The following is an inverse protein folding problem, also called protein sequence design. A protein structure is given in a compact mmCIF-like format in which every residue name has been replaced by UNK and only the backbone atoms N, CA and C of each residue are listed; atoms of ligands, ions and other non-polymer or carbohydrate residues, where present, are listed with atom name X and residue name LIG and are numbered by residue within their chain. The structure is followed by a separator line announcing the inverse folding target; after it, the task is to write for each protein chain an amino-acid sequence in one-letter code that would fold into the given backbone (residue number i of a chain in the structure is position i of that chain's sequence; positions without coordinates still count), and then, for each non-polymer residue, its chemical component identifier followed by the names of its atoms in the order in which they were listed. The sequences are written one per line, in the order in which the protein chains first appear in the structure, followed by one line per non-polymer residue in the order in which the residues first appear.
data_IF_805643162473
#
_entry.id   IF_805643162473
#
_cell.length_a   1.000
_cell.length_b   1.000
_cell.length_c   1.000
_cell.angle_alpha   90.00
_cell.angle_beta   90.00
_cell.angle_gamma   90.00
#
_symmetry.space_group_name_H-M   'P 1'
#
loop_
_entity.id
_entity.type
_entity.pdbx_description
1 polymer ?
#
# COMPACT_ATOMS: atom_id res chain seq x y z
N UNK A 1 -8.62 -11.90 -8.31
CA UNK A 1 -7.59 -12.51 -9.19
C UNK A 1 -7.44 -14.50 -9.43
N UNK A 2 -8.29 -14.60 -10.62
CA UNK A 2 -7.70 -15.54 -11.28
C UNK A 2 -6.61 -15.63 -11.43
N UNK A 3 -5.87 -17.33 -11.64
CA UNK A 3 -4.89 -17.58 -12.26
C UNK A 3 -4.41 -17.42 -13.14
N UNK A 4 -3.42 -17.36 -13.95
CA UNK A 4 -2.97 -17.10 -15.17
C UNK A 4 -3.28 -18.89 -16.00
N UNK A 5 -3.38 -19.98 -15.00
CA UNK A 5 -3.31 -21.38 -15.36
C UNK A 5 -2.95 -22.15 -13.87
N UNK A 6 -3.45 -23.50 -14.62
CA UNK A 6 -3.06 -24.26 -13.63
C UNK A 6 -2.52 -25.74 -13.62
N UNK A 7 -1.00 -26.14 -13.33
CA UNK A 7 -0.47 -27.04 -13.62
C UNK A 7 -1.22 -28.31 -13.14
N UNK A 8 -0.54 -29.60 -14.32
CA UNK A 8 -1.07 -30.67 -14.77
C UNK A 8 -1.41 -31.83 -13.45
N UNK A 9 -0.79 -30.75 -12.05
CA UNK A 9 -0.96 -31.62 -10.54
C UNK A 9 -1.85 -30.70 -9.52
N UNK A 10 -2.48 -29.82 -9.95
CA UNK A 10 -3.46 -28.72 -9.43
C UNK A 10 -2.98 -27.43 -8.54
N UNK A 11 -1.47 -27.06 -8.77
CA UNK A 11 -1.10 -26.12 -8.56
C UNK A 11 -1.47 -24.58 -9.42
N UNK A 12 -1.64 -23.64 -8.63
CA UNK A 12 -1.56 -22.50 -9.31
C UNK A 12 -0.63 -21.77 -9.54
N UNK A 13 -0.65 -21.19 -11.05
CA UNK A 13 0.62 -21.23 -12.36
C UNK A 13 0.23 -20.03 -12.26
N UNK A 14 1.43 -18.77 -11.98
CA UNK A 14 1.37 -17.21 -11.63
C UNK A 14 2.59 -17.39 -12.87
N UNK A 15 1.74 -15.99 -14.13
CA UNK A 15 2.55 -15.60 -14.56
C UNK A 15 3.43 -14.61 -13.85
N UNK A 16 4.65 -14.03 -14.47
CA UNK A 16 5.20 -12.54 -14.56
C UNK A 16 4.26 -11.36 -14.09
N UNK A 17 3.12 -11.31 -15.35
CA UNK A 17 2.19 -10.49 -14.76
C UNK A 17 1.67 -10.67 -13.60
N UNK A 18 1.29 -12.00 -13.07
CA UNK A 18 0.99 -12.24 -12.02
C UNK A 18 1.07 -11.58 -10.70
N UNK A 19 2.15 -12.05 -10.94
CA UNK A 19 3.37 -11.54 -9.51
C UNK A 19 3.63 -10.54 -9.29
N UNK A 20 3.66 -9.36 -10.39
CA UNK A 20 3.45 -7.86 -10.68
C UNK A 20 2.20 -7.19 -9.84
N UNK A 21 1.16 -7.94 -9.98
CA UNK A 21 -0.52 -7.57 -9.68
C UNK A 21 -0.24 -8.27 -7.74
N UNK A 22 0.28 -9.11 -7.48
CA UNK A 22 0.13 -9.57 -6.26
C UNK A 22 0.63 -8.51 -5.32
N UNK A 23 2.26 -7.99 -6.37
CA UNK A 23 3.53 -7.04 -5.15
C UNK A 23 2.46 -5.95 -5.58
N UNK A 24 1.75 -5.35 -5.99
CA UNK A 24 1.24 -4.39 -6.59
C UNK A 24 0.16 -4.45 -5.01
N UNK A 25 -0.31 -5.10 -4.80
CA UNK A 25 -2.01 -5.87 -4.02
C UNK A 25 -1.49 -5.58 -2.56
N UNK A 26 0.30 -5.98 -2.89
CA UNK A 26 1.10 -6.05 -1.26
C UNK A 26 1.48 -4.98 -0.58
N UNK A 27 1.74 -3.63 -1.69
CA UNK A 27 2.26 -2.20 -1.53
C UNK A 27 1.02 -1.51 -1.45
N UNK A 28 0.21 -1.94 -1.34
CA UNK A 28 -1.10 -0.61 -1.48
C UNK A 28 -2.05 -1.27 -0.12
N UNK A 29 -1.78 -2.69 0.76
CA UNK A 29 -2.48 -2.71 1.80
C UNK A 29 -1.88 -1.94 3.11
N UNK A 30 -0.93 -1.46 3.09
CA UNK A 30 0.08 -0.58 4.23
C UNK A 30 -0.53 0.35 3.92
N UNK A 31 -0.72 1.17 2.73
CA UNK A 31 -1.49 2.35 2.55
C UNK A 31 -3.35 2.53 2.63
N UNK A 32 -4.00 1.28 3.67
CA UNK A 32 -4.68 1.68 3.59
C UNK A 32 -6.25 1.67 2.27
N UNK A 33 -5.59 0.97 1.08
CA UNK A 33 -6.34 0.81 -0.24
C UNK A 33 -7.11 -0.03 0.25
N UNK A 34 -8.76 -0.07 -0.30
CA UNK A 34 -9.60 -0.94 -0.51
C UNK A 34 -9.13 -1.56 -1.62
N UNK A 35 -9.97 -2.97 -1.73
CA UNK A 35 -10.17 -3.70 -2.58
C UNK A 35 -10.25 -3.43 -3.88
N UNK A 36 -11.50 -2.44 -3.89
CA UNK A 36 -11.80 -1.62 -4.97
C UNK A 36 -11.18 -0.67 -5.67
N UNK A 37 -10.52 0.09 -4.64
CA UNK A 37 -9.09 0.87 -5.54
C UNK A 37 -8.30 0.28 -5.88
N UNK A 38 -7.55 -0.88 -5.61
CA UNK A 38 -6.46 -1.66 -5.99
C UNK A 38 -6.92 -2.45 -7.10
N UNK A 39 -8.32 -2.80 -8.08
CA UNK A 39 -8.83 -3.36 -8.89
C UNK A 39 -9.03 -2.13 -9.99
N UNK A 40 -9.00 -0.93 -9.57
CA UNK A 40 -9.46 0.24 -10.31
C UNK A 40 -8.30 1.07 -10.83
N UNK A 41 -7.12 0.65 -9.78
CA UNK A 41 -5.40 0.82 -10.16
C UNK A 41 -4.66 0.40 -11.21
N UNK A 42 -5.57 -1.18 -11.24
CA UNK A 42 -5.16 -2.32 -12.10
C UNK A 42 -5.79 -1.99 -13.37
N UNK A 43 -6.87 -1.83 -13.19
CA UNK A 43 -8.02 -1.70 -14.55
C UNK A 43 -6.89 0.01 -15.34
N UNK A 44 -6.55 0.72 -14.63
CA UNK A 44 -5.89 2.19 -14.82
C UNK A 44 -4.54 1.34 -15.46
N UNK A 45 -3.89 0.60 -15.59
CA UNK A 45 -2.23 0.42 -15.60
C UNK A 45 -2.60 -0.72 -16.67
N UNK A 46 -3.37 -1.63 -16.68
CA UNK A 46 -3.80 -2.55 -17.91
C UNK A 46 -3.81 -1.53 -18.86
N UNK A 47 -5.39 -0.48 -19.24
CA UNK A 47 -5.58 0.29 -19.83
C UNK A 47 -4.10 1.30 -20.76
N UNK A 48 -3.45 1.66 -19.92
CA UNK A 48 -1.97 2.23 -20.32
C UNK A 48 -0.83 1.56 -20.97
N UNK A 49 -1.32 0.44 -20.70
CA UNK A 49 0.06 -0.39 -21.26
C UNK A 49 -0.78 -0.78 -22.74
N UNK A 50 -2.24 -1.32 -22.47
CA UNK A 50 -2.53 -2.22 -23.91
C UNK A 50 -1.91 -0.61 -25.28
N UNK A 51 -1.44 -1.44 -26.00
CA UNK A 51 -1.55 -0.11 -27.34
C UNK A 51 -2.23 -0.12 -28.38
N UNK A 52 -3.78 -0.74 -28.16
CA UNK A 52 -4.87 -0.49 -28.56
C UNK A 52 -5.81 0.64 -27.89
N UNK A 53 -5.64 0.99 -26.66
CA UNK A 53 -6.27 2.28 -26.42
C UNK A 53 -6.00 3.25 -26.95
N UNK A 54 -7.77 3.61 -27.21
CA UNK A 54 -7.37 5.24 -27.80
C UNK A 54 -7.16 6.12 -26.90
N UNK A 55 -6.34 7.72 -27.50
CA UNK A 55 -5.55 8.64 -27.00
C UNK A 55 -6.30 9.33 -26.59
N UNK A 56 -7.82 9.60 -26.61
CA UNK A 56 -8.84 9.94 -24.91
C UNK A 56 -8.78 9.20 -24.46
N UNK A 57 -8.60 8.04 -24.19
CA UNK A 57 -8.70 7.06 -22.95
C UNK A 57 -8.04 6.91 -22.04
N UNK A 58 -7.00 7.21 -23.14
CA UNK A 58 -5.21 7.31 -22.14
C UNK A 58 -4.81 8.85 -21.40
N UNK A 59 -5.37 9.33 -21.94
CA UNK A 59 -5.41 10.96 -20.89
C UNK A 59 -6.57 10.47 -19.86
N UNK A 60 -7.62 9.90 -19.71
CA UNK A 60 -8.43 9.68 -18.89
C UNK A 60 -7.63 8.81 -17.56
N UNK A 61 -7.08 8.08 -18.41
CA UNK A 61 -6.45 6.52 -17.28
C UNK A 61 -5.18 7.87 -16.76
N UNK A 62 -4.37 8.02 -17.64
CA UNK A 62 -3.44 9.00 -17.06
C UNK A 62 -3.86 10.00 -15.69
N UNK A 63 -4.95 10.68 -15.80
CA UNK A 63 -5.67 11.57 -14.78
C UNK A 63 -5.77 10.93 -13.82
N UNK A 64 -6.45 9.62 -13.64
CA UNK A 64 -6.62 8.71 -12.80
C UNK A 64 -5.78 8.07 -11.73
N UNK A 65 -4.58 7.86 -13.27
CA UNK A 65 -3.19 7.76 -12.19
C UNK A 65 -2.73 8.63 -11.38
N UNK A 66 -2.36 10.13 -11.72
CA UNK A 66 -2.32 10.96 -11.16
C UNK A 66 -3.44 11.36 -9.82
N UNK A 67 -4.50 11.02 -9.53
CA UNK A 67 -5.20 10.64 -8.61
C UNK A 67 -5.03 9.80 -7.39
N UNK A 68 -4.16 8.69 -8.09
CA UNK A 68 -3.58 7.43 -7.06
C UNK A 68 -2.42 8.06 -6.72
N UNK A 69 -1.58 8.28 -7.56
CA UNK A 69 -0.37 9.11 -6.68
C UNK A 69 -0.66 10.05 -5.53
N UNK A 70 -1.62 11.03 -6.03
CA UNK A 70 -2.28 12.04 -4.97
C UNK A 70 -2.39 11.32 -3.80
N UNK A 71 -3.17 10.06 -3.98
CA UNK A 71 -4.25 9.39 -2.56
C UNK A 71 -2.36 8.66 -1.99
N UNK A 72 -1.80 8.11 -2.15
CA UNK A 72 -0.92 7.66 -1.99
C UNK A 72 0.54 8.63 -1.12
N UNK A 73 0.63 9.42 -1.77
CA UNK A 73 1.49 11.14 -0.92
C UNK A 73 0.70 11.11 0.35
N UNK A 74 -0.63 11.25 0.40
CA UNK A 74 -1.74 11.61 1.37
C UNK A 74 -1.99 10.82 2.57
N UNK A 75 -1.87 9.31 2.05
CA UNK A 75 -1.78 8.40 3.03
C UNK A 75 -0.34 8.55 3.59
N UNK A 76 0.52 8.36 3.16
CA UNK A 76 2.08 8.77 3.38
C UNK A 76 1.99 9.79 4.46
N UNK A 77 1.56 10.94 4.13
CA UNK A 77 1.68 12.00 5.08
C UNK A 77 1.18 11.63 6.65
N UNK A 78 -0.03 11.37 6.31
CA UNK A 78 -1.00 10.74 7.66
C UNK A 78 -0.70 9.28 8.06
N UNK A 79 0.47 8.34 7.43
CA UNK A 79 1.21 7.63 8.39
C UNK A 79 2.07 8.49 9.23
N UNK A 80 2.97 9.31 8.64
CA UNK A 80 4.04 9.83 9.71
C UNK A 80 3.43 10.53 10.18
N UNK A 81 2.42 11.01 10.68
CA UNK A 81 2.11 12.06 11.27
C UNK A 81 1.49 10.92 12.93
N UNK A 82 0.89 9.85 12.42
CA UNK A 82 0.77 8.94 13.09
C UNK A 82 2.27 8.38 13.97
N UNK A 83 2.79 8.05 13.40
CA UNK A 83 4.37 8.07 13.71
C UNK A 83 4.75 8.53 15.00
N UNK A 84 5.09 9.65 14.10
CA UNK A 84 5.04 11.15 15.25
C UNK A 84 4.51 10.42 16.64
N UNK A 85 2.93 10.67 16.22
CA UNK A 85 2.17 10.61 17.70
C UNK A 85 2.80 9.65 18.50
N UNK A 86 2.79 7.98 17.99
CA UNK A 86 3.32 6.79 18.16
C UNK A 86 4.51 7.24 19.45
N UNK A 87 5.47 7.44 18.53
CA UNK A 87 7.30 7.99 19.29
C UNK A 87 7.37 8.94 20.14
N UNK A 88 5.76 9.90 20.07
CA UNK A 88 6.30 10.90 21.41
C UNK A 88 5.33 9.94 22.70
N UNK A 89 4.29 9.23 22.26
CA UNK A 89 3.47 8.48 23.51
C UNK A 89 5.05 7.18 24.29
N UNK A 90 5.22 6.88 23.07
CA UNK A 90 6.18 5.73 23.33
C UNK A 90 7.44 6.39 24.33
N UNK A 91 8.36 7.80 24.21
CA UNK A 91 8.81 8.84 24.71
C UNK A 91 8.27 8.18 26.50
N UNK A 92 7.28 9.12 26.65
CA UNK A 92 6.31 9.58 27.49
C UNK A 92 6.56 8.36 28.27
N UNK A 93 6.52 7.14 27.87
CA UNK A 93 5.77 6.04 28.90
C UNK A 93 7.61 5.42 29.40
N UNK A 94 8.61 5.60 28.62
CA UNK A 94 10.10 5.58 28.71
C UNK A 94 10.15 6.67 29.88
N UNK A 95 10.20 7.76 30.22
CA UNK A 95 10.49 8.77 30.82
C UNK A 95 9.39 8.38 32.15
N UNK A 96 8.25 8.11 32.02
CA UNK A 96 7.44 7.38 33.11
C UNK A 96 7.89 6.35 34.10
N UNK A 97 8.62 5.29 33.76
CA UNK A 97 9.14 4.06 34.03
C UNK A 97 10.72 4.61 34.66
N UNK A 98 11.62 5.39 33.98
CA UNK A 98 12.04 5.89 34.11
C UNK A 98 12.34 6.17 35.52
N UNK A 99 11.59 7.17 35.80
CA UNK A 99 11.03 7.90 37.03
C UNK A 99 10.98 6.80 37.90
N UNK A 100 10.19 6.13 38.25
CA UNK A 100 9.94 5.04 38.93
C UNK A 100 11.20 4.07 39.30
N UNK A 101 12.09 3.71 38.46
CA UNK A 101 13.20 3.03 38.65
C UNK A 101 13.98 3.82 39.66
N UNK A 102 14.35 5.04 39.66
CA UNK A 102 15.02 5.62 40.49
C UNK A 102 14.53 5.62 41.56
N UNK A 103 13.31 6.10 41.99
CA UNK A 103 12.54 6.11 43.32
C UNK A 103 12.94 5.08 44.17
N UNK A 104 12.92 3.58 43.32
CA UNK A 104 12.95 2.70 43.83
C UNK A 104 14.71 2.11 44.42
N UNK A 105 15.36 2.56 43.13
CA UNK A 105 17.15 2.73 44.05
C UNK A 105 17.42 3.29 44.55
N UNK A 106 16.40 4.56 45.25
CA UNK A 106 17.20 5.44 46.37
C UNK A 106 16.59 5.24 47.81
N UNK A 107 15.91 3.89 48.25
CA UNK A 107 15.15 3.81 49.25
C UNK A 107 15.15 2.22 49.31
#
# INVERSE_FOLDING_TARGET
MEPSARSRGGFRLYTEDDVERLLLIKRMKPLDFSLEETRDLLEVLDGLENPATPAADRAALAQRLDMFEDAAAARCRALREQLDVAEEFAGRLRAQHDRHRAIAADG
#
